data_IF_051573735038
#
_entry.id   IF_051573735038
#
_cell.length_a   1.000
_cell.length_b   1.000
_cell.length_c   1.000
_cell.angle_alpha   90.00
_cell.angle_beta   90.00
_cell.angle_gamma   90.00
#
_symmetry.space_group_name_H-M   'P 1'
#
loop_
_entity.id
_entity.type
_entity.pdbx_description
1 polymer ?
#
# COMPACT_ATOMS: atom_id res chain seq x y z
N UNK A 1 23.18 -2.40 11.03
CA UNK A 1 22.26 -3.53 12.09
C UNK A 1 20.33 -3.26 11.63
N UNK A 2 19.94 -1.90 12.23
CA UNK A 2 18.67 -1.39 11.63
C UNK A 2 17.94 -1.79 10.88
N UNK A 3 18.96 -1.30 9.04
CA UNK A 3 18.14 -1.22 8.15
C UNK A 3 17.67 -2.20 7.65
N UNK A 4 18.83 -3.56 7.84
CA UNK A 4 18.61 -5.01 8.16
C UNK A 4 17.10 -5.11 8.41
N UNK A 5 17.06 -5.31 9.33
CA UNK A 5 16.20 -4.93 10.29
C UNK A 5 14.36 -4.93 9.50
N UNK A 6 14.88 -3.65 9.20
CA UNK A 6 13.35 -2.70 8.42
C UNK A 6 13.51 -3.30 7.44
N UNK A 7 14.33 -3.49 6.72
CA UNK A 7 14.14 -4.68 5.63
C UNK A 7 13.64 -5.44 5.37
N UNK A 8 13.73 -6.74 6.53
CA UNK A 8 12.96 -7.94 6.69
C UNK A 8 12.00 -7.63 7.09
N UNK A 9 11.35 -7.09 7.63
CA UNK A 9 9.85 -6.65 8.77
C UNK A 9 9.35 -5.88 6.95
N UNK A 10 9.76 -4.80 6.52
CA UNK A 10 8.88 -4.06 5.34
C UNK A 10 8.80 -5.42 3.92
N UNK A 11 10.01 -6.24 3.96
CA UNK A 11 9.70 -7.61 3.13
C UNK A 11 8.65 -8.47 3.42
N UNK A 12 8.39 -8.75 4.53
CA UNK A 12 7.45 -9.58 5.08
C UNK A 12 5.65 -8.92 4.69
N UNK A 13 6.07 -7.35 5.50
CA UNK A 13 4.96 -6.92 5.53
C UNK A 13 4.04 -6.92 3.78
N UNK A 14 5.20 -6.36 2.87
CA UNK A 14 4.50 -6.30 1.27
C UNK A 14 4.25 -7.71 0.68
N UNK A 15 4.64 -8.68 1.45
CA UNK A 15 4.18 -10.12 1.05
C UNK A 15 3.14 -10.23 1.52
N UNK A 16 3.06 -10.02 2.93
CA UNK A 16 1.55 -10.36 3.28
C UNK A 16 0.39 -9.62 2.71
N UNK A 17 0.38 -8.21 2.19
CA UNK A 17 -0.65 -7.43 2.15
C UNK A 17 -0.84 -7.59 1.14
N UNK A 18 -0.40 -7.95 -0.08
CA UNK A 18 -0.43 -8.09 -1.80
C UNK A 18 -1.45 -9.76 -1.77
N UNK A 19 -0.85 -10.52 -1.22
CA UNK A 19 -1.23 -11.60 -1.02
C UNK A 19 -3.03 -11.58 -0.14
N UNK A 20 -2.86 -10.98 0.86
CA UNK A 20 -4.04 -11.19 1.55
C UNK A 20 -5.01 -10.33 0.55
N UNK A 21 -4.92 -9.35 -0.03
CA UNK A 21 -5.58 -8.68 -0.67
C UNK A 21 -6.15 -9.07 -1.66
N UNK A 22 -5.23 -9.78 -2.30
CA UNK A 22 -5.88 -10.51 -3.54
C UNK A 22 -6.41 -12.14 -3.12
N UNK A 23 -6.56 -12.58 -1.88
CA UNK A 23 -7.03 -13.40 -1.64
C UNK A 23 -8.66 -12.82 -1.06
N UNK A 24 -8.77 -11.67 -0.62
CA UNK A 24 -9.86 -11.14 -0.09
C UNK A 24 -10.76 -10.99 -1.55
N UNK A 25 -10.45 -10.46 -2.36
CA UNK A 25 -10.80 -10.34 -3.35
C UNK A 25 -11.28 -11.68 -4.47
N UNK A 26 -10.27 -12.49 -4.02
CA UNK A 26 -10.66 -13.27 -4.68
C UNK A 26 -12.13 -14.19 -4.10
N UNK A 27 -11.98 -14.15 -2.55
CA UNK A 27 -13.15 -15.16 -2.39
C UNK A 27 -14.41 -13.85 -2.33
N UNK A 28 -14.86 -12.72 -2.43
CA UNK A 28 -15.38 -12.18 -2.54
C UNK A 28 -16.29 -11.98 -4.29
N UNK A 29 -15.65 -12.30 -4.93
CA UNK A 29 -16.21 -12.33 -6.33
C UNK A 29 -16.47 -13.68 -6.57
N UNK A 30 -17.35 -13.13 -8.00
CA UNK A 30 -17.62 -14.41 -8.83
C UNK A 30 -15.83 -14.80 -9.83
N UNK A 31 -16.47 -15.97 -10.38
CA UNK A 31 -14.85 -16.34 -11.63
C UNK A 31 -15.19 -15.62 -12.67
N UNK A 32 -16.24 -15.31 -13.05
CA UNK A 32 -16.47 -14.37 -14.05
C UNK A 32 -16.21 -12.91 -13.85
N UNK A 33 -16.74 -12.42 -12.58
CA UNK A 33 -16.00 -10.92 -12.26
C UNK A 33 -14.56 -10.57 -11.68
N UNK A 34 -14.37 -11.48 -11.65
CA UNK A 34 -12.61 -11.88 -10.74
C UNK A 34 -11.68 -10.91 -11.32
N UNK A 35 -11.70 -11.14 -13.13
CA UNK A 35 -10.83 -10.40 -13.48
C UNK A 35 -10.68 -8.93 -13.84
N UNK A 36 -12.28 -8.63 -13.81
CA UNK A 36 -12.46 -7.03 -13.30
C UNK A 36 -12.21 -6.55 -12.33
N UNK A 37 -12.48 -7.31 -11.19
CA UNK A 37 -12.09 -6.82 -9.61
C UNK A 37 -10.87 -6.82 -9.26
N UNK A 38 -9.79 -7.55 -9.77
CA UNK A 38 -8.33 -7.60 -10.10
C UNK A 38 -8.15 -6.45 -10.77
N UNK A 39 -8.41 -6.14 -11.94
CA UNK A 39 -7.96 -4.96 -12.53
C UNK A 39 -8.33 -3.23 -11.83
N UNK A 40 -9.17 -3.54 -10.93
CA UNK A 40 -9.61 -2.41 -9.97
C UNK A 40 -8.66 -2.53 -8.83
N UNK A 41 -8.20 -3.44 -8.43
CA UNK A 41 -6.66 -3.54 -7.65
C UNK A 41 -5.60 -3.26 -8.35
N UNK A 42 -5.03 -3.75 -9.18
CA UNK A 42 -3.84 -2.72 -10.16
C UNK A 42 -3.89 -1.48 -10.74
N UNK A 43 -5.37 -1.08 -11.00
CA UNK A 43 -5.49 0.14 -10.91
C UNK A 43 -5.52 1.13 -9.77
N UNK A 44 -5.66 0.59 -8.71
CA UNK A 44 -5.78 1.27 -7.45
C UNK A 44 -4.14 1.32 -7.26
N UNK A 45 -3.54 0.46 -7.54
CA UNK A 45 -1.99 0.54 -6.94
C UNK A 45 -1.03 1.26 -7.50
N UNK A 46 -2.05 1.33 -8.84
CA UNK A 46 -0.95 1.99 -10.15
C UNK A 46 -1.34 3.33 -9.69
N UNK A 47 -2.14 3.81 -9.25
CA UNK A 47 -2.84 5.33 -9.45
C UNK A 47 -2.12 5.94 -7.98
N UNK A 48 -1.79 5.20 -7.04
CA UNK A 48 -1.13 5.36 -5.74
C UNK A 48 0.90 5.31 -6.09
N UNK A 49 0.72 4.16 -6.93
CA UNK A 49 2.12 4.62 -7.27
C UNK A 49 2.55 6.05 -7.89
N UNK A 50 1.87 6.35 -8.93
CA UNK A 50 1.49 7.64 -10.11
C UNK A 50 1.74 9.00 -8.53
N UNK A 51 0.66 9.14 -8.17
CA UNK A 51 0.64 10.35 -7.02
C UNK A 51 1.65 10.46 -6.03
N UNK A 52 1.84 8.86 -5.38
CA UNK A 52 2.21 9.07 -4.29
C UNK A 52 3.82 9.63 -4.07
N UNK A 53 4.86 9.74 -5.14
CA UNK A 53 5.85 10.23 -5.30
C UNK A 53 5.93 11.92 -5.30
N UNK A 54 4.73 12.18 -6.31
CA UNK A 54 4.03 13.72 -5.89
C UNK A 54 3.80 14.22 -4.75
N UNK A 55 2.88 13.67 -4.23
CA UNK A 55 2.78 13.99 -2.34
C UNK A 55 3.37 13.94 -1.78
N UNK A 56 4.37 12.74 -1.77
CA UNK A 56 5.52 12.52 -0.71
C UNK A 56 6.75 13.34 -0.71
N UNK A 57 7.09 14.21 -2.22
CA UNK A 57 7.90 14.92 -2.60
C UNK A 57 7.30 16.31 -2.29
N UNK A 58 6.05 17.04 -2.30
CA UNK A 58 5.74 18.18 -1.87
C UNK A 58 5.60 17.82 0.12
N UNK A 59 5.23 17.44 0.30
CA UNK A 59 5.52 17.42 1.82
C UNK A 59 6.82 17.37 2.48
N UNK A 60 7.66 16.67 1.77
CA UNK A 60 9.64 16.52 1.94
C UNK A 60 9.90 17.97 2.10
N UNK A 61 9.56 18.80 1.82
CA UNK A 61 9.24 20.51 1.70
C UNK A 61 9.95 20.84 3.02
N UNK A 62 8.40 20.52 4.02
CA UNK A 62 8.71 20.51 5.37
C UNK A 62 9.26 19.83 6.28
N UNK A 63 10.11 18.70 5.73
CA UNK A 63 11.29 18.54 6.35
C UNK A 63 11.00 16.91 5.97
N UNK A 64 12.52 16.57 5.83
CA UNK A 64 12.43 14.99 4.87
C UNK A 64 11.96 13.57 5.64
N UNK A 65 11.42 14.20 7.20
CA UNK A 65 11.17 13.04 7.88
C UNK A 65 9.49 13.10 7.96
N UNK A 66 8.85 14.08 7.49
CA UNK A 66 7.24 14.17 7.51
C UNK A 66 6.70 13.39 6.57
N UNK A 67 7.40 13.20 4.93
CA UNK A 67 6.49 11.75 4.37
C UNK A 67 6.03 10.36 5.35
N UNK A 68 7.22 10.36 6.00
CA UNK A 68 7.60 8.60 6.65
C UNK A 68 6.00 8.93 7.51
N UNK A 69 6.32 9.73 8.55
CA UNK A 69 4.82 10.23 9.44
C UNK A 69 3.65 10.17 8.58
N UNK A 70 3.63 10.96 7.46
CA UNK A 70 2.25 10.96 7.04
C UNK A 70 1.73 9.74 6.60
N UNK A 71 2.70 8.85 5.96
CA UNK A 71 2.72 7.72 5.09
C UNK A 71 1.93 6.89 6.70
N UNK A 72 2.74 7.07 7.63
CA UNK A 72 2.40 6.34 8.83
C UNK A 72 0.75 6.50 9.44
N UNK A 73 0.11 7.65 9.40
CA UNK A 73 -0.80 8.26 9.41
C UNK A 73 -1.93 7.52 8.51
N UNK A 74 -1.79 7.37 7.52
CA UNK A 74 -2.47 7.34 6.27
C UNK A 74 -2.68 5.68 6.71
N UNK A 75 -1.57 5.29 6.33
CA UNK A 75 -1.54 3.41 7.03
C UNK A 75 -1.95 3.04 7.94
N UNK A 76 -2.29 3.88 9.33
CA UNK A 76 -2.76 3.76 10.63
C UNK A 76 -4.26 3.71 10.26
N UNK A 77 -4.88 4.99 9.80
CA UNK A 77 -6.13 5.37 8.89
C UNK A 77 -6.99 4.44 8.18
N UNK A 78 -6.02 3.69 7.62
CA UNK A 78 -6.48 2.49 6.44
C UNK A 78 -6.37 0.86 7.21
N UNK A 79 -5.39 1.06 8.02
CA UNK A 79 -6.05 -0.46 9.39
C UNK A 79 -7.04 -0.32 10.08
N UNK A 80 -8.02 0.94 10.69
CA UNK A 80 -8.52 1.28 11.20
C UNK A 80 -9.94 1.04 10.45
N UNK A 81 -9.73 0.86 9.26
CA UNK A 81 -10.99 1.22 8.49
C UNK A 81 -10.95 -0.51 7.25
N UNK A 82 -10.16 -1.03 7.57
CA UNK A 82 -10.10 -3.09 7.07
C UNK A 82 -10.73 -3.18 7.74
#
# INVERSE_FOLDING_TARGET
>A
SVLYLSRIIGGMSAAFIMTGVTAYVADITSIKERPKAMGYVSAAISTGFIIGPGIGGFIAEYGIRMPFFFAAAIAFFACILS
#
